data_IF_233211794477
#
_entry.id   IF_233211794477
#
_cell.length_a   1.000
_cell.length_b   1.000
_cell.length_c   1.000
_cell.angle_alpha   90.00
_cell.angle_beta   90.00
_cell.angle_gamma   90.00
#
_symmetry.space_group_name_H-M   'P 1'
#
loop_
_entity.id
_entity.type
_entity.pdbx_description
1 polymer ?
#
# COMPACT_ATOMS: atom_id res chain seq x y z
N UNK A 1 -15.94 7.66 -0.64
CA UNK A 1 -15.36 6.91 -1.18
C UNK A 1 -14.30 6.82 -0.65
N UNK A 2 -13.88 5.98 -0.49
CA UNK A 2 -11.91 6.25 -0.74
C UNK A 2 -11.71 4.74 -0.36
N UNK A 3 -11.23 3.93 -1.37
CA UNK A 3 -10.86 1.84 -0.84
C UNK A 3 -9.08 2.20 -0.91
N UNK A 4 -9.04 1.53 -0.09
CA UNK A 4 -7.29 1.12 -0.03
C UNK A 4 -7.39 -0.58 -0.50
N UNK A 5 -6.31 -0.92 -1.45
CA UNK A 5 -6.40 -2.25 -1.76
C UNK A 5 -4.75 -2.78 -1.67
N UNK A 6 -4.49 -3.73 -0.87
CA UNK A 6 -3.04 -3.86 -0.73
C UNK A 6 -2.60 -4.98 -0.63
N UNK A 7 -1.64 -5.70 -1.35
CA UNK A 7 -1.46 -6.52 -1.37
C UNK A 7 0.28 -7.09 -0.67
N UNK A 8 1.19 -7.80 -0.65
CA UNK A 8 2.29 -8.67 0.03
C UNK A 8 1.99 -10.07 -0.77
N UNK A 9 3.67 -10.02 -1.62
CA UNK A 9 3.36 -11.35 -2.49
C UNK A 9 5.23 -11.16 -2.33
N UNK A 10 5.75 -12.17 -2.29
CA UNK A 10 7.05 -13.21 -2.11
C UNK A 10 7.73 -13.33 -0.70
N UNK A 11 8.73 -13.26 -0.78
CA UNK A 11 9.38 -14.05 0.73
C UNK A 11 9.80 -15.00 0.58
N UNK A 12 10.30 -15.83 1.49
CA UNK A 12 10.70 -17.19 1.69
C UNK A 12 9.70 -18.06 1.46
N UNK A 13 8.42 -18.04 1.40
CA UNK A 13 7.64 -19.02 1.34
C UNK A 13 6.30 -18.95 0.14
N UNK A 14 6.33 -17.58 -0.06
CA UNK A 14 5.44 -17.00 -1.47
C UNK A 14 4.11 -17.16 -1.09
N UNK A 15 3.57 -16.71 0.29
CA UNK A 15 2.63 -16.32 0.58
C UNK A 15 1.77 -14.73 0.53
N UNK A 16 0.99 -14.95 -0.53
CA UNK A 16 0.26 -14.13 -0.93
C UNK A 16 -0.61 -13.84 0.54
N UNK A 17 -0.21 -12.09 0.98
CA UNK A 17 -0.82 -11.46 2.01
C UNK A 17 -2.09 -10.52 1.13
N UNK A 18 -3.71 -10.09 1.27
CA UNK A 18 -4.10 -9.17 1.03
C UNK A 18 -5.43 -8.64 1.77
N UNK A 19 -5.25 -7.41 1.69
CA UNK A 19 -6.28 -6.52 2.51
C UNK A 19 -6.81 -5.75 1.53
N UNK A 20 -8.48 -5.30 1.59
CA UNK A 20 -9.34 -4.64 1.02
C UNK A 20 -9.85 -3.42 2.73
N UNK A 21 -9.79 -2.77 2.35
CA UNK A 21 -10.17 -1.53 3.60
C UNK A 21 -10.56 -0.52 2.82
N UNK A 22 -12.51 -0.33 3.39
CA UNK A 22 -12.84 0.66 2.86
C UNK A 22 -13.03 1.91 3.91
N UNK A 23 -12.25 2.99 3.61
CA UNK A 23 -12.12 4.28 4.97
C UNK A 23 -13.32 5.11 5.16
N UNK A 24 -14.61 4.55 4.23
CA UNK A 24 -16.25 5.14 4.50
C UNK A 24 -16.90 3.86 5.29
N UNK A 25 -16.16 2.78 5.30
CA UNK A 25 -16.96 1.72 6.50
C UNK A 25 -15.97 1.76 7.53
N UNK A 26 -14.78 2.32 7.61
CA UNK A 26 -13.86 2.15 9.12
C UNK A 26 -14.00 3.22 10.33
N UNK A 27 -13.53 3.11 11.33
CA UNK A 27 -14.04 3.98 12.14
C UNK A 27 -13.59 5.08 12.36
N UNK A 28 -13.98 6.38 12.62
CA UNK A 28 -13.68 7.65 12.02
C UNK A 28 -11.68 8.32 12.36
N UNK A 29 -11.03 7.41 13.62
CA UNK A 29 -10.16 7.28 13.84
C UNK A 29 -9.46 6.66 13.10
N UNK A 30 -9.74 5.49 12.59
CA UNK A 30 -8.21 4.52 11.60
C UNK A 30 -8.89 5.87 10.41
N UNK A 31 -9.98 5.74 9.77
CA UNK A 31 -9.48 5.98 8.55
C UNK A 31 -9.21 7.18 8.33
N UNK A 32 -9.20 8.45 9.02
CA UNK A 32 -8.36 9.61 9.35
C UNK A 32 -6.79 9.45 9.45
N UNK A 33 -6.54 8.39 9.99
CA UNK A 33 -5.05 7.67 9.84
C UNK A 33 -4.40 7.66 9.08
N UNK A 34 -5.16 6.66 7.74
CA UNK A 34 -4.82 5.63 7.18
C UNK A 34 -4.97 7.38 5.83
N UNK A 35 -5.96 7.81 5.83
CA UNK A 35 -5.98 9.20 4.94
C UNK A 35 -4.61 10.14 5.07
N UNK A 36 -4.55 10.84 6.05
CA UNK A 36 -3.27 11.42 6.63
C UNK A 36 -1.90 10.85 6.31
N UNK A 37 -1.79 9.05 6.11
CA UNK A 37 -0.80 8.38 5.87
C UNK A 37 -0.77 8.73 4.56
N UNK A 38 -1.77 8.56 3.48
CA UNK A 38 -1.68 8.53 2.35
C UNK A 38 -1.77 9.85 1.26
N UNK A 39 -2.06 10.88 1.99
CA UNK A 39 -1.89 11.91 1.68
C UNK A 39 -0.24 12.37 1.69
N UNK A 40 0.49 11.81 3.45
CA UNK A 40 1.62 11.90 3.44
C UNK A 40 2.81 11.12 2.29
N UNK A 41 2.36 10.15 2.19
CA UNK A 41 3.18 9.19 1.07
C UNK A 41 3.39 9.37 0.08
N UNK A 42 2.84 10.76 -0.87
CA UNK A 42 2.64 10.87 -1.90
C UNK A 42 2.86 10.04 -3.57
N UNK A 43 1.89 9.11 -2.63
CA UNK A 43 1.44 7.93 -3.78
C UNK A 43 1.28 8.57 -5.00
N UNK A 44 0.16 9.46 -5.27
CA UNK A 44 0.27 10.11 -6.53
C UNK A 44 1.21 10.87 -7.21
N UNK A 45 2.41 11.28 -6.65
CA UNK A 45 3.03 11.74 -7.39
C UNK A 45 4.21 10.69 -7.67
N UNK A 46 4.02 9.49 -7.21
CA UNK A 46 5.49 8.22 -7.88
C UNK A 46 4.39 7.67 -8.91
N UNK A 47 5.34 7.79 -9.77
CA UNK A 47 4.99 6.95 -11.24
C UNK A 47 4.93 5.83 -11.20
N UNK A 48 3.71 5.30 -11.68
CA UNK A 48 3.48 3.76 -11.82
C UNK A 48 4.66 2.98 -12.29
N UNK A 49 5.95 3.33 -12.02
CA UNK A 49 7.33 2.59 -12.72
C UNK A 49 7.18 0.88 -12.12
N UNK A 50 7.35 -0.41 -13.16
CA UNK A 50 7.25 -1.56 -12.91
C UNK A 50 8.33 -1.92 -12.09
N UNK A 51 8.06 -2.78 -11.56
CA UNK A 51 9.74 -2.92 -10.68
C UNK A 51 10.72 -3.19 -11.45
N UNK A 52 11.58 -2.68 -11.86
CA UNK A 52 12.75 -3.15 -12.84
C UNK A 52 13.49 -4.18 -12.46
N UNK A 53 13.57 -4.41 -11.10
CA UNK A 53 14.21 -5.70 -10.42
C UNK A 53 13.90 -6.17 -8.87
N UNK A 54 13.30 -6.79 -8.74
CA UNK A 54 12.60 -7.88 -7.84
C UNK A 54 13.37 -8.76 -7.83
N UNK A 55 14.53 -9.12 -6.78
CA UNK A 55 15.18 -10.20 -6.18
C UNK A 55 14.08 -11.48 -5.94
N UNK A 56 14.04 -12.32 -6.78
CA UNK A 56 12.88 -13.70 -6.46
C UNK A 56 12.71 -13.99 -4.79
N UNK A 57 13.82 -13.80 -3.78
CA UNK A 57 13.45 -13.74 -2.71
C UNK A 57 12.76 -12.83 -1.92
N UNK A 58 12.69 -11.35 -2.86
CA UNK A 58 12.28 -10.33 -1.90
C UNK A 58 10.67 -9.92 -1.58
N UNK A 59 9.95 -8.76 -0.75
CA UNK A 59 8.42 -8.97 -0.40
C UNK A 59 8.39 -7.20 -1.65
N UNK A 60 7.38 -7.52 -2.41
CA UNK A 60 6.43 -7.18 -3.05
C UNK A 60 5.29 -6.61 -2.43
N UNK A 61 5.22 -4.90 -2.38
CA UNK A 61 3.58 -4.37 -2.07
C UNK A 61 3.65 -3.52 -3.11
N UNK A 62 1.81 -4.06 -3.41
CA UNK A 62 1.03 -3.46 -4.15
C UNK A 62 0.18 -2.53 -3.75
N UNK A 63 0.36 -1.22 -3.00
CA UNK A 63 -1.17 -1.07 -2.85
C UNK A 63 -1.69 0.24 -4.08
N UNK A 64 -3.03 -0.19 -3.64
CA UNK A 64 -4.31 0.07 -5.20
C UNK A 64 -4.68 1.57 -4.06
N UNK A 65 -5.15 2.59 -4.29
CA UNK A 65 -5.78 3.38 -3.56
C UNK A 65 -6.66 3.93 -4.88
N UNK A 66 -8.16 3.61 -4.51
CA UNK A 66 -9.47 4.23 -5.22
C UNK A 66 -10.33 5.16 -4.58
N UNK A 67 -9.88 6.45 -5.11
CA UNK A 67 -11.29 7.55 -4.65
C UNK A 67 -12.12 7.75 -5.53
N UNK A 68 -13.00 8.45 -5.11
CA UNK A 68 -13.85 9.00 -6.01
C UNK A 68 -13.79 9.38 -7.33
N UNK A 69 -11.97 10.04 -7.57
CA UNK A 69 -11.83 10.92 -9.05
C UNK A 69 -10.48 10.14 -9.67
N UNK A 70 -10.04 9.51 -9.29
CA UNK A 70 -8.82 9.12 -9.30
C UNK A 70 -8.20 7.49 -8.65
N UNK A 71 -8.06 5.82 -9.47
CA UNK A 71 -7.38 5.19 -8.71
C UNK A 71 -5.41 5.42 -9.35
N UNK A 72 -4.89 5.24 -8.43
CA UNK A 72 -3.10 5.08 -8.23
C UNK A 72 -3.19 4.09 -8.23
N UNK A 73 -2.20 3.12 -8.60
CA UNK A 73 -1.65 1.82 -8.06
C UNK A 73 -0.22 1.73 -7.90
N UNK A 74 0.47 1.59 -6.70
CA UNK A 74 2.04 1.69 -6.55
C UNK A 74 2.70 0.31 -6.39
N UNK A 75 3.56 -0.03 -6.92
CA UNK A 75 4.28 -1.11 -7.00
C UNK A 75 5.94 -0.72 -6.06
N UNK A 76 5.90 -1.30 -4.59
CA UNK A 76 7.23 -1.50 -4.02
C UNK A 76 7.79 -2.51 -3.90
N UNK A 77 9.22 -2.53 -3.47
CA UNK A 77 10.02 -4.15 -3.07
C UNK A 77 10.37 -3.16 -1.85
N UNK A 78 10.82 -4.13 -1.12
CA UNK A 78 11.68 -3.83 0.42
C UNK A 78 12.87 -2.84 0.02
N UNK A 79 13.54 -3.40 -0.87
CA UNK A 79 14.68 -1.75 -1.57
C UNK A 79 14.28 -0.84 -2.09
N UNK A 80 12.83 -0.76 -3.30
CA UNK A 80 12.73 0.66 -3.50
C UNK A 80 12.11 1.49 -2.71
N UNK A 81 11.04 0.60 -1.47
CA UNK A 81 10.34 1.53 -0.74
C UNK A 81 10.66 2.69 -0.35
N UNK A 82 9.76 3.93 -0.80
CA UNK A 82 9.99 5.62 -0.05
C UNK A 82 9.90 5.19 0.85
N UNK A 83 10.50 6.30 1.49
CA UNK A 83 10.83 6.19 3.51
C UNK A 83 9.10 7.39 3.54
N UNK A 84 8.92 8.03 2.48
CA UNK A 84 7.53 8.41 3.20
C UNK A 84 5.96 7.05 2.76
N UNK A 85 6.37 6.46 2.15
CA UNK A 85 5.67 5.22 1.85
C UNK A 85 5.78 4.18 3.21
N UNK A 86 6.70 4.06 4.61
CA UNK A 86 6.86 3.07 5.44
C UNK A 86 6.17 3.34 6.32
N UNK A 87 5.33 4.51 7.22
CA UNK A 87 4.55 4.71 7.39
C UNK A 87 3.13 4.05 7.68
N UNK A 88 2.76 4.38 6.04
CA UNK A 88 1.45 3.68 5.92
C UNK A 88 1.38 2.33 5.52
N UNK A 89 2.65 1.83 5.00
CA UNK A 89 2.87 0.02 4.92
C UNK A 89 2.80 -0.39 6.27
N UNK A 90 3.34 0.27 7.21
CA UNK A 90 3.27 -0.83 8.35
C UNK A 90 2.05 -0.77 8.65
N UNK A 91 0.98 0.26 8.74
CA UNK A 91 -0.43 0.43 9.33
C UNK A 91 -1.15 -0.64 8.45
N UNK A 92 -1.12 -0.53 7.33
CA UNK A 92 -1.45 -1.45 6.38
C UNK A 92 -1.16 -3.02 6.92
N UNK A 93 -0.34 -3.40 6.91
CA UNK A 93 0.37 -4.80 7.59
C UNK A 93 -0.47 -5.06 8.98
N UNK A 94 -0.57 -4.03 9.84
CA UNK A 94 -1.27 -4.40 11.00
C UNK A 94 -2.25 -4.85 10.52
N UNK A 95 -2.94 -4.32 9.85
CA UNK A 95 -4.79 -4.69 9.35
C UNK A 95 -4.68 -5.97 8.74
N UNK A 96 -3.31 -6.94 8.45
CA UNK A 96 -2.87 -8.59 7.40
C UNK A 96 -3.21 -9.45 8.36
N UNK A 97 -3.22 -9.11 10.00
CA UNK A 97 -3.24 -10.15 11.05
C UNK A 97 -4.37 -10.78 11.59
#
# INVERSE_FOLDING_TARGET
MMQIIFERTGGIMGRKVSVSLDLDEMPSDQSTTLRRLVDESDLFTLDEEPIKTSRPDEFIYTITITTKTIQQTVRASDTSLPESLRPLLNELLTHTG
#
